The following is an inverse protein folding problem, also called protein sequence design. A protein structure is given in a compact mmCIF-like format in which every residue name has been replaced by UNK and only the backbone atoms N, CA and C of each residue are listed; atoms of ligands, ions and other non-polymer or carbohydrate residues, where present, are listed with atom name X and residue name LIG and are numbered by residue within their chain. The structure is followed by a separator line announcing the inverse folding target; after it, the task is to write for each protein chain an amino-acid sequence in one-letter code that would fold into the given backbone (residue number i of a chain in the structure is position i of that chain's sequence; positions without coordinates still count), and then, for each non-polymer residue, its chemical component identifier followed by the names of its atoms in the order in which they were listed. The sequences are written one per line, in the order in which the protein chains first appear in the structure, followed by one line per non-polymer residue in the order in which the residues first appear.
data_IF_661064354372
#
_entry.id   IF_661064354372
#
_cell.length_a   1.000
_cell.length_b   1.000
_cell.length_c   1.000
_cell.angle_alpha   90.00
_cell.angle_beta   90.00
_cell.angle_gamma   90.00
#
_symmetry.space_group_name_H-M   'P 1'
#
loop_
_entity.id
_entity.type
_entity.pdbx_description
1 polymer ?
#
# COMPACT_ATOMS: atom_id res chain seq x y z
N UNK A 1 -22.51 6.87 21.76
CA UNK A 1 -21.68 6.75 21.22
C UNK A 1 -20.71 7.55 20.91
N UNK A 2 -19.28 6.90 21.03
CA UNK A 2 -18.37 7.75 21.21
C UNK A 2 -17.51 7.64 19.32
N UNK A 3 -17.63 8.40 18.82
CA UNK A 3 -17.09 8.50 17.28
C UNK A 3 -15.88 7.79 17.86
N UNK A 4 -15.15 7.12 16.84
CA UNK A 4 -13.65 6.81 16.76
C UNK A 4 -13.07 7.94 16.50
N UNK A 5 -11.88 8.21 17.57
CA UNK A 5 -10.96 9.28 17.18
C UNK A 5 -10.11 9.08 15.30
N UNK A 6 -10.24 9.56 14.65
CA UNK A 6 -10.10 9.95 13.43
C UNK A 6 -8.46 9.50 13.50
N UNK A 7 -8.09 8.65 12.67
CA UNK A 7 -6.34 8.76 12.99
C UNK A 7 -5.76 9.77 12.21
N UNK A 8 -4.47 10.67 12.67
CA UNK A 8 -3.69 11.29 11.45
C UNK A 8 -2.92 10.73 10.39
N UNK A 9 -2.22 11.21 9.47
CA UNK A 9 -1.59 10.81 8.27
C UNK A 9 -0.53 9.65 9.13
N UNK A 10 0.29 10.46 9.81
CA UNK A 10 1.99 9.02 10.70
C UNK A 10 0.93 7.91 11.08
N UNK A 11 -0.21 8.09 11.77
CA UNK A 11 -0.40 6.93 12.68
C UNK A 11 -1.11 6.01 11.33
N UNK A 12 -1.65 6.55 10.30
CA UNK A 12 -1.99 5.66 9.51
C UNK A 12 -1.22 5.10 8.89
N UNK A 13 0.20 5.22 8.38
CA UNK A 13 1.30 5.38 7.99
C UNK A 13 2.72 4.27 8.55
N UNK A 14 1.73 4.32 10.30
CA UNK A 14 2.50 3.36 11.10
C UNK A 14 1.93 1.76 11.08
N UNK A 15 0.32 2.12 10.42
CA UNK A 15 -0.28 1.45 10.26
C UNK A 15 0.42 0.08 9.63
N UNK A 16 0.05 1.08 8.01
CA UNK A 16 1.15 0.64 6.66
C UNK A 16 2.22 -0.01 7.28
N UNK A 17 3.18 0.68 8.02
CA UNK A 17 4.20 -0.05 8.15
C UNK A 17 4.12 -1.03 8.36
N UNK A 18 3.63 -1.56 10.26
CA UNK A 18 3.22 -2.79 10.19
C UNK A 18 2.80 -3.81 9.52
N UNK A 19 2.09 -3.65 8.21
CA UNK A 19 1.60 -4.24 7.10
C UNK A 19 2.85 -4.87 5.97
N UNK A 20 3.95 -3.62 5.58
CA UNK A 20 4.52 -4.57 4.89
C UNK A 20 5.87 -4.83 5.59
N UNK A 21 6.27 -4.83 7.28
CA UNK A 21 6.99 -5.42 8.22
C UNK A 21 6.60 -6.64 8.09
N UNK A 22 5.37 -7.13 8.19
CA UNK A 22 4.52 -8.30 7.87
C UNK A 22 4.64 -9.36 6.50
N UNK A 23 4.72 -8.12 5.38
CA UNK A 23 4.35 -9.26 3.98
C UNK A 23 6.14 -9.68 4.18
N UNK A 24 7.48 -8.46 4.75
CA UNK A 24 8.45 -8.98 4.23
C UNK A 24 8.77 -9.83 5.18
N UNK A 25 8.55 -10.08 6.36
CA UNK A 25 8.75 -11.03 7.22
C UNK A 25 8.13 -12.48 6.82
N UNK A 26 7.29 -12.40 6.41
CA UNK A 26 6.76 -13.75 4.99
C UNK A 26 7.20 -14.29 3.88
N UNK A 27 8.07 -13.64 3.27
CA UNK A 27 8.80 -14.01 2.57
C UNK A 27 10.25 -14.26 2.64
N UNK A 28 10.88 -13.82 3.89
CA UNK A 28 11.96 -14.21 4.41
C UNK A 28 11.87 -15.42 5.07
N UNK A 29 10.47 -15.71 5.56
CA UNK A 29 10.06 -17.04 6.00
C UNK A 29 9.82 -17.95 4.64
N UNK A 30 9.75 -18.02 3.78
CA UNK A 30 9.50 -18.39 2.95
C UNK A 30 11.07 -18.92 2.31
N UNK A 31 11.63 -17.94 2.18
CA UNK A 31 13.43 -18.06 1.69
C UNK A 31 14.16 -19.14 2.90
N UNK A 32 13.84 -18.99 4.02
CA UNK A 32 14.49 -19.55 4.91
C UNK A 32 14.02 -21.90 4.80
N UNK A 33 12.62 -21.49 4.77
CA UNK A 33 11.73 -22.96 4.47
C UNK A 33 12.50 -23.27 3.07
N UNK A 34 12.46 -22.99 2.34
CA UNK A 34 12.53 -23.28 0.97
C UNK A 34 14.02 -23.35 -0.05
N UNK A 35 14.86 -22.09 0.64
CA UNK A 35 15.88 -21.49 -0.21
C UNK A 35 15.73 -20.27 -1.06
N UNK A 36 17.00 -19.13 -0.44
CA UNK A 36 16.64 -18.03 -0.81
C UNK A 36 16.46 -17.67 -2.71
N UNK A 37 16.91 -18.88 -3.39
CA UNK A 37 17.05 -18.70 -4.81
C UNK A 37 16.25 -19.53 -5.25
N UNK A 38 15.27 -20.28 -4.54
CA UNK A 38 14.36 -20.80 -4.98
C UNK A 38 13.13 -20.14 -5.37
N UNK A 39 12.55 -21.48 -7.04
CA UNK A 39 11.18 -20.70 -7.25
C UNK A 39 9.94 -20.40 -6.54
N UNK A 40 9.39 -19.99 -6.38
CA UNK A 40 8.02 -19.67 -6.20
C UNK A 40 6.87 -20.16 -7.54
N UNK A 41 6.74 -21.57 -7.40
CA UNK A 41 5.49 -22.33 -8.36
C UNK A 41 4.31 -21.43 -8.84
N UNK A 42 4.25 -20.30 -8.22
CA UNK A 42 2.54 -19.55 -8.29
C UNK A 42 3.16 -18.11 -9.30
N UNK A 43 4.40 -17.27 -9.14
CA UNK A 43 4.97 -16.51 -9.21
C UNK A 43 5.88 -16.63 -10.13
N UNK A 44 6.68 -17.82 -10.44
CA UNK A 44 8.02 -17.54 -11.25
C UNK A 44 8.69 -16.53 -11.05
N UNK A 45 8.97 -16.35 -9.58
CA UNK A 45 9.68 -15.72 -8.88
C UNK A 45 10.85 -16.01 -8.07
N UNK A 46 12.01 -16.34 -7.76
CA UNK A 46 12.91 -16.49 -7.08
C UNK A 46 12.84 -15.72 -5.51
N UNK A 47 12.57 -16.66 -4.66
CA UNK A 47 12.46 -15.53 -3.27
C UNK A 47 12.67 -14.52 -2.97
N UNK A 48 14.23 -14.68 -3.15
CA UNK A 48 15.12 -13.31 -3.35
C UNK A 48 14.36 -11.95 -3.62
N UNK A 49 13.57 -12.26 -4.61
CA UNK A 49 13.17 -10.94 -5.72
C UNK A 49 12.09 -10.63 -4.73
N UNK A 50 11.33 -11.37 -4.24
CA UNK A 50 9.69 -10.81 -4.05
C UNK A 50 10.60 -10.53 -2.29
N UNK A 51 11.70 -11.04 -1.23
CA UNK A 51 11.59 -10.62 -0.30
C UNK A 51 12.70 -9.03 -0.72
N UNK A 52 13.51 -8.72 -1.42
CA UNK A 52 13.99 -7.33 -2.30
C UNK A 52 12.44 -6.21 -2.61
N UNK A 53 11.27 -6.72 -3.09
CA UNK A 53 9.83 -6.18 -3.80
C UNK A 53 9.63 -5.96 -2.06
N UNK A 54 9.19 -6.59 -1.11
CA UNK A 54 8.79 -5.90 0.12
C UNK A 54 9.69 -5.15 0.80
N UNK A 55 10.71 -5.64 0.89
CA UNK A 55 12.01 -4.72 1.37
C UNK A 55 11.61 -2.79 1.06
N UNK A 56 11.89 -2.91 -0.64
CA UNK A 56 11.57 -1.55 -1.39
C UNK A 56 10.39 -1.23 -0.86
N UNK A 57 9.10 -2.05 -0.33
CA UNK A 57 7.85 -1.31 0.18
C UNK A 57 7.89 -0.65 1.65
N UNK A 58 8.97 -1.07 2.43
CA UNK A 58 8.99 -0.83 3.79
C UNK A 58 9.54 0.39 3.98
N UNK A 59 10.79 0.41 3.03
CA UNK A 59 11.58 1.53 2.77
C UNK A 59 10.60 2.37 1.83
N UNK A 60 9.85 2.44 1.06
CA UNK A 60 8.49 3.34 0.92
C UNK A 60 7.73 3.92 1.78
N UNK A 61 7.91 3.31 2.65
CA UNK A 61 6.76 3.64 4.40
C UNK A 61 7.51 4.67 4.98
N UNK A 62 8.60 4.19 4.90
CA UNK A 62 9.74 4.87 5.85
C UNK A 62 9.80 6.37 4.89
N UNK A 63 10.04 6.40 4.08
CA UNK A 63 10.04 7.53 3.26
C UNK A 63 8.54 8.59 3.27
N UNK A 64 7.54 7.74 3.44
CA UNK A 64 6.33 8.78 3.38
C UNK A 64 6.05 9.29 4.97
N UNK A 65 6.63 8.23 5.77
CA UNK A 65 6.71 8.65 7.45
C UNK A 65 7.58 9.71 7.40
N UNK A 66 9.02 9.73 7.39
CA UNK A 66 9.75 11.02 7.33
C UNK A 66 9.50 12.65 6.87
N UNK A 67 8.29 12.01 5.08
CA UNK A 67 7.57 13.56 5.05
C UNK A 67 6.75 14.10 5.88
N UNK A 68 5.51 13.09 6.49
CA UNK A 68 4.63 13.34 7.50
C UNK A 68 5.50 14.20 9.20
N UNK A 69 6.34 13.44 9.18
CA UNK A 69 6.83 14.05 10.68
C UNK A 69 8.12 14.64 10.58
N UNK A 70 8.35 15.31 9.28
CA UNK A 70 9.53 15.78 8.88
C UNK A 70 11.10 15.11 9.67
N UNK A 71 10.84 13.93 9.82
CA UNK A 71 12.37 13.09 10.54
C UNK A 71 12.31 12.99 8.95
N UNK A 72 14.47 12.38 8.82
CA UNK A 72 14.51 11.99 7.88
C UNK A 72 15.36 10.70 8.92
N UNK A 73 13.99 9.74 8.46
CA UNK A 73 14.42 8.18 8.42
C UNK A 73 15.50 7.22 7.62
N UNK A 74 15.50 7.68 6.84
CA UNK A 74 16.16 6.78 5.62
C UNK A 74 17.38 7.44 5.61
N UNK A 75 18.29 8.69 6.24
CA UNK A 75 19.31 9.24 5.82
C UNK A 75 19.63 10.24 5.03
N UNK A 76 21.19 9.63 4.61
CA UNK A 76 21.47 9.93 3.54
C UNK A 76 20.98 9.22 1.97
N UNK A 77 20.75 7.82 2.42
CA UNK A 77 20.55 7.20 1.45
C UNK A 77 19.03 6.85 0.71
N UNK A 78 18.28 7.79 1.17
CA UNK A 78 16.94 8.38 0.50
C UNK A 78 17.36 9.20 -0.71
N UNK A 79 18.49 9.76 -0.78
CA UNK A 79 18.92 10.38 -1.81
C UNK A 79 19.08 10.14 -3.09
N UNK A 80 19.60 8.74 -3.12
CA UNK A 80 19.23 7.76 -4.34
C UNK A 80 17.98 6.88 -4.69
N UNK A 81 16.93 7.00 -3.80
CA UNK A 81 15.62 6.52 -3.98
C UNK A 81 14.75 7.66 -4.77
N UNK A 82 14.77 8.85 -5.02
CA UNK A 82 14.12 10.13 -5.92
C UNK A 82 13.74 9.32 -7.16
N UNK A 83 14.30 8.10 -8.06
CA UNK A 83 13.70 8.01 -9.05
C UNK A 83 13.36 6.25 -9.16
N UNK A 84 13.05 5.56 -7.87
CA UNK A 84 12.28 4.80 -8.03
C UNK A 84 10.96 4.62 -8.27
N UNK A 85 11.03 4.15 -9.53
CA UNK A 85 9.53 4.03 -9.58
C UNK A 85 8.84 3.19 -8.94
N UNK A 86 8.96 2.03 -9.45
CA UNK A 86 8.82 0.71 -7.85
C UNK A 86 7.96 1.60 -6.19
N UNK A 87 8.51 2.54 -6.21
CA UNK A 87 8.48 3.10 -4.75
C UNK A 87 7.33 4.57 -5.20
N UNK A 88 7.63 5.12 -6.21
CA UNK A 88 6.74 5.92 -6.91
C UNK A 88 5.11 5.07 -6.70
N UNK A 89 5.46 3.91 -7.47
CA UNK A 89 3.74 3.46 -7.82
C UNK A 89 3.28 2.64 -6.29
N UNK A 90 4.05 2.53 -5.48
CA UNK A 90 3.31 1.95 -3.92
C UNK A 90 3.19 3.62 -3.13
N UNK A 91 3.67 5.01 -3.44
CA UNK A 91 3.46 5.87 -2.68
C UNK A 91 1.81 6.02 -2.89
N UNK A 92 2.04 5.99 -3.92
CA UNK A 92 0.76 6.40 -4.95
C UNK A 92 -0.37 5.53 -4.83
N UNK A 93 -0.41 4.08 -5.07
CA UNK A 93 -1.50 3.25 -3.79
C UNK A 93 -1.64 3.37 -2.39
N UNK A 94 -0.46 3.57 -1.91
CA UNK A 94 -1.13 3.97 -0.18
C UNK A 94 -1.96 5.39 -0.37
N UNK A 95 -1.56 6.29 -1.18
CA UNK A 95 -2.44 7.33 -1.12
C UNK A 95 -3.70 7.02 -1.98
N UNK A 96 -4.03 6.30 -2.87
CA UNK A 96 -5.16 5.69 -3.41
C UNK A 96 -5.88 5.18 -2.32
N UNK A 97 -5.44 4.24 -1.41
CA UNK A 97 -6.79 3.84 -0.86
C UNK A 97 -6.75 4.68 0.51
N UNK A 98 -5.84 5.58 0.79
CA UNK A 98 -5.76 6.45 1.96
C UNK A 98 -7.30 7.30 1.86
N UNK A 99 -7.41 7.46 0.27
CA UNK A 99 -8.88 8.37 0.09
C UNK A 99 -10.10 7.93 0.94
N UNK A 100 -10.35 6.99 0.82
CA UNK A 100 -11.25 5.81 1.55
C UNK A 100 -11.68 6.16 2.57
N UNK A 101 -10.12 5.56 3.83
CA UNK A 101 -9.98 6.86 5.05
C UNK A 101 -10.38 7.65 5.23
N UNK A 102 -10.09 8.62 4.17
CA UNK A 102 -10.67 10.26 3.67
C UNK A 102 -11.66 10.33 3.89
N UNK A 103 -12.42 9.81 3.10
CA UNK A 103 -14.41 9.51 2.86
C UNK A 103 -14.86 8.42 4.03
N UNK A 104 -14.81 8.01 4.45
CA UNK A 104 -15.25 7.42 5.99
C UNK A 104 -14.86 8.44 6.87
N UNK A 105 -14.21 9.61 6.90
CA UNK A 105 -13.51 9.93 8.32
C UNK A 105 -12.72 9.72 9.49
N UNK A 106 -12.14 8.71 8.70
CA UNK A 106 -11.11 7.84 10.01
C UNK A 106 -10.19 8.16 9.63
N UNK A 107 -9.65 9.09 9.27
CA UNK A 107 -8.12 9.53 8.88
C UNK A 107 -8.48 11.04 8.41
N UNK A 108 -7.68 11.96 8.80
CA UNK A 108 -7.33 13.19 8.91
C UNK A 108 -6.17 13.91 8.34
N UNK A 109 -6.52 14.79 7.66
CA UNK A 109 -5.09 15.75 6.84
C UNK A 109 -5.03 16.80 7.68
N UNK A 110 -3.55 16.96 7.79
CA UNK A 110 -3.32 18.92 7.70
C UNK A 110 -3.02 19.11 6.19
N UNK A 111 -2.98 20.65 6.36
CA UNK A 111 -3.33 21.00 5.03
C UNK A 111 -1.69 20.94 4.25
N UNK A 112 -0.29 20.85 4.98
CA UNK A 112 0.80 20.14 4.00
C UNK A 112 0.25 18.71 3.69
N UNK A 113 -0.12 17.91 4.27
CA UNK A 113 -0.39 16.42 4.11
C UNK A 113 -1.19 16.29 2.99
N UNK A 114 -2.12 17.15 2.73
CA UNK A 114 -3.01 17.43 1.35
C UNK A 114 -2.11 17.43 0.39
N UNK A 115 -1.48 18.32 0.59
CA UNK A 115 -0.92 18.93 -0.58
C UNK A 115 0.21 18.08 -1.05
N UNK A 116 0.64 17.28 -0.34
CA UNK A 116 1.11 15.99 -0.31
C UNK A 116 0.34 14.97 -1.50
N UNK A 117 -0.55 14.53 -0.36
CA UNK A 117 -1.77 13.68 -1.17
C UNK A 117 -1.82 14.11 -2.46
N UNK A 118 -2.47 15.45 -2.65
CA UNK A 118 -2.81 15.94 -4.33
C UNK A 118 -1.40 15.98 -4.96
N UNK A 119 -0.30 16.09 -4.99
CA UNK A 119 0.39 16.18 -6.00
C UNK A 119 0.94 14.14 -6.38
N UNK A 120 0.94 13.46 -4.88
CA UNK A 120 1.42 12.11 -5.46
C UNK A 120 -0.32 11.60 -6.35
N UNK A 121 -1.02 11.84 -6.41
CA UNK A 121 -1.90 11.09 -7.20
C UNK A 121 -2.11 11.91 -8.81
N UNK A 122 -1.53 13.61 -8.65
CA UNK A 122 -1.56 14.01 -10.01
C UNK A 122 -0.53 13.15 -10.61
N UNK A 123 0.41 13.02 -9.83
CA UNK A 123 2.17 12.36 -10.74
C UNK A 123 1.61 11.29 -11.30
N UNK A 124 1.05 10.49 -10.41
CA UNK A 124 0.39 9.27 -11.04
C UNK A 124 -1.30 8.97 -11.57
N UNK A 125 -1.54 9.53 -12.17
CA UNK A 125 -3.20 9.82 -12.29
C UNK A 125 -3.54 8.17 -13.61
N UNK A 126 -2.23 8.11 -14.09
CA UNK A 126 -2.54 7.43 -15.35
C UNK A 126 -2.15 6.25 -14.79
N UNK A 127 -1.34 5.57 -13.74
CA UNK A 127 -1.72 4.61 -13.58
C UNK A 127 -2.64 4.14 -12.22
N UNK A 128 -3.35 5.10 -12.12
CA UNK A 128 -4.48 4.79 -11.08
C UNK A 128 -5.44 4.78 -12.03
N UNK A 129 -5.82 4.57 -12.80
CA UNK A 129 -7.08 5.27 -13.87
C UNK A 129 -7.99 3.75 -13.76
N UNK A 130 -6.96 2.49 -13.14
CA UNK A 130 -7.61 0.79 -13.04
C UNK A 130 -7.81 0.31 -11.99
N UNK A 131 -7.48 1.61 -10.78
CA UNK A 131 -7.68 1.03 -9.39
C UNK A 131 -9.29 1.61 -9.33
N UNK A 132 -9.78 0.30 -8.34
CA UNK A 132 -11.36 1.01 -8.00
C UNK A 132 -11.47 0.89 -6.72
N UNK A 133 -12.42 1.75 -6.27
CA UNK A 133 -12.41 2.26 -5.21
C UNK A 133 -13.29 0.52 -4.35
N UNK A 134 -13.86 0.68 -3.11
CA UNK A 134 -14.76 -0.50 -3.15
C UNK A 134 -15.95 -0.18 -3.01
N UNK A 135 -16.89 1.04 -3.16
CA UNK A 135 -17.85 1.16 -3.59
C UNK A 135 -18.01 1.29 -5.46
N UNK A 136 -16.89 1.38 -6.15
CA UNK A 136 -16.75 1.29 -7.83
C UNK A 136 -16.86 -0.52 -8.08
N UNK A 137 -16.51 -1.15 -7.16
CA UNK A 137 -16.78 -2.58 -7.54
C UNK A 137 -18.14 -3.23 -7.69
N UNK A 138 -18.05 -3.67 -9.00
CA UNK A 138 -19.12 -4.69 -9.16
C UNK A 138 -20.08 -5.33 -7.51
N UNK A 139 -20.58 -5.16 -7.33
CA UNK A 139 -21.56 -5.52 -6.19
C UNK A 139 -22.01 -7.32 -6.61
N UNK A 140 -21.46 -8.49 -5.87
CA UNK A 140 -21.63 -9.78 -6.00
C UNK A 140 -23.43 -9.72 -5.86
N UNK A 141 -24.44 -9.28 -6.54
CA UNK A 141 -25.69 -9.50 -5.93
C UNK A 141 -25.94 -9.17 -7.20
N UNK A 142 -25.93 -10.66 -7.60
CA UNK A 142 -26.76 -11.19 -9.06
C UNK A 142 -26.53 -12.66 -9.15
N UNK A 143 -26.72 -13.30 -8.44
CA UNK A 143 -26.75 -15.22 -8.50
C UNK A 143 -28.18 -15.10 -7.74
N UNK A 144 -28.86 -14.69 -8.32
CA UNK A 144 -30.69 -15.15 -8.27
C UNK A 144 -31.23 -15.54 -9.69
N UNK A 145 -30.57 -16.68 -10.37
CA UNK A 145 -31.26 -17.33 -11.35
C UNK A 145 -30.70 -18.56 -11.47
N UNK A 146 -29.90 -19.14 -10.92
CA UNK A 146 -29.89 -20.51 -11.11
C UNK A 146 -30.31 -21.61 -9.87
N UNK A 147 -31.65 -21.46 -9.52
CA UNK A 147 -32.64 -22.44 -9.15
C UNK A 147 -33.94 -22.66 -9.37
N UNK A 148 -34.28 -22.60 -10.69
CA UNK A 148 -35.50 -23.38 -11.15
C UNK A 148 -35.01 -23.97 -12.55
N UNK A 149 -35.78 -25.14 -12.85
CA UNK A 149 -35.62 -26.05 -13.67
C UNK A 149 -34.70 -27.28 -14.00
N UNK A 150 -34.67 -27.85 -12.36
CA UNK A 150 -34.61 -29.22 -12.99
C UNK A 150 -34.97 -29.77 -11.88
N UNK A 151 -36.67 -30.71 -12.20
CA UNK A 151 -37.32 -31.46 -11.39
C UNK A 151 -38.58 -31.81 -12.71
#
# INVERSE_FOLDING_TARGET
MLRPNPLTWPQYLYGKLGEECGELAQCVGKGLCFGIEDVNPNTGNPNWQDTRSEANDVNTILRMIGYATKINLLGAWAAGSANNKEMELKEARVVFYAQWALKRGTLVLTDDERKYFDMILSDNAEYLKDFKLPDELPQKNDVSSLNDDKR
#
